data_IF_142296448380
#
_entry.id   IF_142296448380
#
_cell.length_a   1.000
_cell.length_b   1.000
_cell.length_c   1.000
_cell.angle_alpha   90.00
_cell.angle_beta   90.00
_cell.angle_gamma   90.00
#
_symmetry.space_group_name_H-M   'P 1'
#
loop_
_entity.id
_entity.type
_entity.pdbx_description
1 polymer ?
#
# COMPACT_ATOMS: atom_id res chain seq x y z
N UNK A 1 18.08 -0.30 28.51
CA UNK A 1 18.63 -1.42 28.91
C UNK A 1 19.24 -1.56 27.27
N UNK A 2 20.22 -2.50 26.78
CA UNK A 2 20.94 -3.02 25.57
C UNK A 2 19.98 -3.51 24.57
N UNK A 3 19.22 -3.39 24.21
CA UNK A 3 18.09 -3.64 23.05
C UNK A 3 19.41 -4.77 21.85
N UNK A 4 19.20 -6.18 21.42
CA UNK A 4 19.53 -6.52 20.92
C UNK A 4 19.37 -6.18 19.06
N UNK A 5 20.34 -5.40 18.50
CA UNK A 5 19.98 -5.25 17.10
C UNK A 5 19.70 -6.14 16.51
N UNK A 6 17.98 -6.12 15.36
CA UNK A 6 17.49 -6.91 14.88
C UNK A 6 18.19 -6.91 12.94
N UNK A 7 18.27 -5.51 12.74
CA UNK A 7 19.13 -5.65 11.41
C UNK A 7 20.68 -5.86 11.39
N UNK A 8 20.58 -6.29 10.34
CA UNK A 8 22.10 -6.70 10.67
C UNK A 8 22.51 -5.84 9.06
N UNK A 9 23.98 -4.92 9.93
CA UNK A 9 24.66 -3.98 8.65
C UNK A 9 24.69 -4.46 7.64
N UNK A 10 25.32 -5.41 7.14
CA UNK A 10 25.86 -6.39 5.77
C UNK A 10 24.81 -6.88 5.63
N UNK A 11 23.05 -7.04 5.87
CA UNK A 11 22.19 -8.13 5.16
C UNK A 11 21.37 -6.84 4.25
N UNK A 12 21.04 -7.49 3.28
CA UNK A 12 20.01 -6.75 2.61
C UNK A 12 18.36 -6.86 2.89
N UNK A 13 17.82 -5.39 3.17
CA UNK A 13 16.00 -6.09 3.53
C UNK A 13 15.50 -5.40 2.01
N UNK A 14 14.82 -6.36 1.83
CA UNK A 14 13.02 -5.83 1.21
C UNK A 14 12.01 -5.73 1.67
N UNK A 15 11.35 -5.07 0.72
CA UNK A 15 9.71 -4.57 2.08
C UNK A 15 9.02 -6.57 2.37
N UNK A 16 9.32 -7.37 1.36
CA UNK A 16 8.94 -8.57 1.35
C UNK A 16 9.39 -9.66 2.92
N UNK A 17 10.97 -9.01 3.10
CA UNK A 17 11.80 -9.48 3.86
C UNK A 17 11.35 -9.19 5.41
N UNK A 18 11.08 -8.35 5.48
CA UNK A 18 10.39 -7.34 6.91
C UNK A 18 9.13 -8.33 7.51
N UNK A 19 8.15 -8.80 6.56
CA UNK A 19 7.15 -9.96 6.78
C UNK A 19 7.73 -11.06 7.33
N UNK A 20 8.72 -11.91 6.92
CA UNK A 20 9.50 -13.03 7.96
C UNK A 20 10.21 -12.61 8.67
N UNK A 21 10.52 -11.45 9.02
CA UNK A 21 11.10 -11.66 10.58
C UNK A 21 10.12 -11.47 11.90
N UNK A 22 10.86 -13.15 12.57
CA UNK A 22 10.18 -13.15 13.81
C UNK A 22 10.60 -12.14 15.13
N UNK A 23 9.80 -10.59 14.93
CA UNK A 23 10.14 -9.60 15.58
C UNK A 23 8.57 -8.99 15.85
N UNK A 24 8.63 -7.85 16.35
CA UNK A 24 7.56 -7.15 16.54
C UNK A 24 7.56 -5.87 15.75
N UNK A 25 7.47 -5.14 15.38
CA UNK A 25 7.19 -4.04 14.50
C UNK A 25 7.55 -2.86 14.86
N UNK A 26 7.12 -3.01 16.30
CA UNK A 26 7.76 -1.39 17.19
C UNK A 26 9.39 -2.38 17.47
N UNK A 27 9.88 -3.30 17.37
CA UNK A 27 11.00 -3.80 17.47
C UNK A 27 12.03 -3.67 16.41
N UNK A 28 11.42 -3.89 15.14
CA UNK A 28 12.40 -3.49 13.66
C UNK A 28 12.32 -1.81 13.71
N UNK A 29 11.26 -1.10 13.92
CA UNK A 29 11.37 -0.16 13.61
C UNK A 29 12.21 0.94 14.83
N UNK A 30 12.52 0.84 15.80
CA UNK A 30 13.78 1.37 16.83
C UNK A 30 15.18 0.68 16.22
N UNK A 31 15.11 -0.29 15.37
CA UNK A 31 16.52 -0.29 14.71
C UNK A 31 16.28 0.52 13.33
N UNK A 32 15.70 0.81 12.64
CA UNK A 32 15.64 2.27 11.70
C UNK A 32 15.41 3.79 12.58
N UNK A 33 15.60 3.74 13.90
CA UNK A 33 15.57 4.92 14.47
C UNK A 33 13.81 5.82 14.24
N UNK A 34 12.97 5.10 14.08
CA UNK A 34 11.99 5.33 13.71
C UNK A 34 10.52 5.34 14.92
N UNK A 35 9.27 5.68 15.17
CA UNK A 35 8.64 5.80 16.09
C UNK A 35 7.36 4.73 15.60
N UNK A 36 6.59 3.91 16.59
CA UNK A 36 5.16 3.62 16.01
C UNK A 36 4.25 3.96 16.58
N UNK A 37 2.85 4.48 15.87
CA UNK A 37 2.01 4.87 16.41
C UNK A 37 0.48 4.55 15.56
N UNK A 38 -0.38 3.81 16.39
CA UNK A 38 -1.44 3.46 15.98
C UNK A 38 -2.75 4.39 16.68
N UNK A 39 -3.22 5.83 15.67
CA UNK A 39 -4.35 6.09 15.93
C UNK A 39 -5.37 5.96 14.59
N UNK A 40 -6.47 6.82 15.78
CA UNK A 40 -7.39 6.92 14.42
C UNK A 40 -7.57 8.35 13.57
N UNK A 41 -7.16 8.02 12.58
CA UNK A 41 -7.53 8.82 11.29
C UNK A 41 -8.77 9.63 11.54
N UNK A 42 -9.04 10.83 11.73
CA UNK A 42 -9.86 11.90 11.27
C UNK A 42 -9.72 12.19 9.83
N UNK A 43 -9.96 11.91 8.84
CA UNK A 43 -9.40 12.44 7.53
C UNK A 43 -10.98 13.53 6.80
N UNK A 44 -10.47 14.61 6.53
CA UNK A 44 -11.15 15.66 6.06
C UNK A 44 -11.80 15.27 4.97
N UNK A 45 -13.65 15.85 5.37
CA UNK A 45 -14.12 15.31 4.45
C UNK A 45 -14.70 16.62 3.21
N UNK A 46 -15.18 16.21 2.08
CA UNK A 46 -15.53 17.11 1.30
C UNK A 46 -17.24 16.84 0.99
N UNK A 47 -17.54 18.00 0.84
CA UNK A 47 -18.68 18.20 0.28
C UNK A 47 -18.92 18.38 -0.84
N UNK A 48 -17.47 18.64 -1.66
CA UNK A 48 -18.11 18.49 -3.59
C UNK A 48 -18.49 17.34 -4.01
N UNK A 49 -19.62 17.38 -4.55
CA UNK A 49 -19.63 16.44 -5.39
C UNK A 49 -18.55 16.35 -6.54
N UNK A 50 -18.60 14.58 -6.40
CA UNK A 50 -17.51 13.68 -7.15
C UNK A 50 -18.54 13.13 -8.00
N UNK A 51 -18.54 13.48 -9.23
CA UNK A 51 -18.86 13.36 -10.57
C UNK A 51 -18.65 12.02 -10.78
N UNK A 52 -19.55 10.83 -11.77
CA UNK A 52 -19.21 9.64 -11.56
C UNK A 52 -18.41 8.73 -10.32
N UNK A 53 -19.30 9.19 -8.94
CA UNK A 53 -18.63 8.12 -7.62
C UNK A 53 -19.89 7.01 -7.86
N UNK A 54 -20.95 7.60 -8.56
CA UNK A 54 -21.93 6.27 -8.70
C UNK A 54 -21.41 5.27 -9.99
N UNK A 55 -20.85 5.61 -10.75
CA UNK A 55 -20.26 4.70 -12.24
C UNK A 55 -19.20 4.00 -11.26
N UNK A 56 -18.25 4.50 -10.73
CA UNK A 56 -17.20 3.57 -10.22
C UNK A 56 -18.18 2.31 -9.05
N UNK A 57 -18.93 3.18 -8.35
CA UNK A 57 -19.44 2.25 -7.47
C UNK A 57 -19.85 0.49 -7.83
N UNK A 58 -20.72 1.18 -9.15
CA UNK A 58 -21.32 0.25 -10.25
C UNK A 58 -20.51 -1.38 -10.29
N UNK A 59 -18.91 -0.05 -11.08
CA UNK A 59 -17.97 -0.78 -11.59
C UNK A 59 -17.18 -1.96 -10.82
N UNK A 60 -17.02 -1.24 -9.67
CA UNK A 60 -16.73 -2.52 -8.19
C UNK A 60 -17.81 -3.69 -8.16
N UNK A 61 -18.98 -3.09 -8.19
CA UNK A 61 -20.08 -4.26 -7.87
C UNK A 61 -19.95 -5.27 -9.16
N UNK A 62 -19.88 -4.85 -10.12
CA UNK A 62 -19.54 -5.44 -11.67
C UNK A 62 -18.32 -6.59 -11.70
N UNK A 63 -17.22 -6.02 -10.98
CA UNK A 63 -16.40 -6.92 -10.91
C UNK A 63 -16.51 -7.91 -9.95
N UNK A 64 -16.96 -7.84 -8.99
CA UNK A 64 -17.33 -8.23 -7.96
C UNK A 64 -17.97 -10.01 -8.51
N UNK A 65 -19.44 -9.01 -8.77
CA UNK A 65 -20.50 -10.17 -9.22
C UNK A 65 -20.28 -11.41 -10.85
N UNK A 66 -19.66 -10.55 -11.51
CA UNK A 66 -19.04 -11.09 -12.62
C UNK A 66 -18.12 -11.87 -13.21
N UNK A 67 -16.93 -11.37 -12.07
CA UNK A 67 -15.72 -11.74 -12.65
C UNK A 67 -14.95 -13.06 -11.73
N UNK A 68 -14.36 -13.85 -11.56
CA UNK A 68 -13.86 -14.96 -10.92
C UNK A 68 -12.47 -14.49 -10.12
N UNK A 69 -13.08 -12.95 -8.63
CA UNK A 69 -11.52 -12.13 -8.41
C UNK A 69 -10.38 -13.19 -7.63
N UNK A 70 -9.96 -14.43 -7.98
CA UNK A 70 -9.22 -15.71 -7.38
C UNK A 70 -7.50 -15.32 -7.75
N UNK A 71 -6.96 -14.23 -8.34
CA UNK A 71 -5.57 -14.22 -9.13
C UNK A 71 -5.48 -13.06 -8.05
N UNK A 72 -4.66 -12.31 -7.85
CA UNK A 72 -4.14 -10.71 -7.72
C UNK A 72 -4.18 -10.12 -8.67
N UNK A 73 -3.94 -10.67 -10.09
CA UNK A 73 -4.06 -9.86 -10.97
C UNK A 73 -5.29 -9.38 -11.10
N UNK A 74 -6.41 -10.25 -11.14
CA UNK A 74 -7.65 -9.79 -11.36
C UNK A 74 -8.66 -9.12 -10.98
N UNK A 75 -8.26 -9.36 -8.64
CA UNK A 75 -8.65 -8.32 -8.21
C UNK A 75 -7.83 -6.71 -8.37
N UNK A 76 -6.14 -6.88 -9.08
CA UNK A 76 -6.14 -5.44 -9.21
C UNK A 76 -6.41 -4.75 -10.63
N UNK A 77 -6.95 -5.74 -11.69
CA UNK A 77 -7.56 -4.92 -12.84
C UNK A 77 -9.14 -4.57 -12.46
N UNK A 78 -9.90 -5.37 -12.30
CA UNK A 78 -11.41 -5.13 -11.29
C UNK A 78 -11.80 -4.48 -10.61
N UNK A 79 -11.25 -4.60 -9.54
CA UNK A 79 -11.34 -3.72 -8.34
C UNK A 79 -10.16 -2.67 -7.71
N UNK A 80 -9.03 -2.70 -8.22
CA UNK A 80 -8.30 -1.63 -7.99
C UNK A 80 -7.68 -0.61 -9.23
N UNK A 81 -7.75 -0.79 -10.50
CA UNK A 81 -7.48 -0.13 -11.21
C UNK A 81 -8.52 0.76 -11.75
N UNK A 82 -9.87 0.52 -11.24
CA UNK A 82 -10.89 1.68 -11.33
C UNK A 82 -10.66 2.77 -10.04
N UNK A 83 -10.19 2.36 -9.27
CA UNK A 83 -10.08 3.05 -7.99
C UNK A 83 -9.18 3.99 -8.08
N UNK A 84 -8.04 3.42 -8.56
CA UNK A 84 -6.59 4.23 -9.39
C UNK A 84 -7.30 5.23 -10.15
N UNK A 85 -8.16 4.63 -11.00
CA UNK A 85 -8.08 5.45 -11.90
C UNK A 85 -8.93 6.58 -11.88
N UNK A 86 -9.84 6.42 -10.85
CA UNK A 86 -10.71 8.09 -10.37
C UNK A 86 -10.07 8.81 -9.80
N UNK A 87 -8.99 8.27 -8.71
CA UNK A 87 -7.73 9.24 -8.03
C UNK A 87 -7.15 10.25 -8.81
N UNK A 88 -6.57 9.46 -10.11
CA UNK A 88 -5.83 9.84 -10.89
C UNK A 88 -6.98 11.17 -11.38
N UNK A 89 -7.92 10.74 -12.02
CA UNK A 89 -8.80 11.68 -12.72
C UNK A 89 -9.31 13.25 -11.56
N UNK A 90 -9.47 12.58 -10.21
CA UNK A 90 -9.88 13.78 -9.98
C UNK A 90 -9.24 14.42 -9.03
N UNK A 91 -7.72 14.05 -8.85
CA UNK A 91 -6.81 14.76 -8.70
C UNK A 91 -5.54 15.32 -9.57
N UNK A 92 -5.60 15.18 -10.26
CA UNK A 92 -5.02 15.28 -11.64
C UNK A 92 -3.41 15.04 -11.67
N UNK A 93 -3.55 13.56 -10.97
CA UNK A 93 -1.76 13.34 -9.96
C UNK A 93 -2.19 11.67 -11.63
N UNK A 94 -0.50 11.49 -11.83
CA UNK A 94 -0.25 10.81 -12.32
C UNK A 94 0.23 9.43 -11.51
N UNK A 95 -0.13 8.12 -11.48
CA UNK A 95 0.01 7.09 -10.55
C UNK A 95 1.47 6.26 -11.47
N UNK A 96 2.31 5.84 -10.64
CA UNK A 96 3.41 5.36 -10.87
C UNK A 96 3.01 4.02 -10.70
N UNK A 97 3.09 2.50 -11.95
CA UNK A 97 2.59 1.58 -11.10
C UNK A 97 3.86 0.13 -10.99
N UNK A 98 3.79 -0.50 -10.18
CA UNK A 98 5.15 -1.49 -9.79
C UNK A 98 6.76 -0.81 -10.05
N UNK A 99 6.68 0.48 -9.35
CA UNK A 99 7.72 1.45 -8.98
C UNK A 99 9.04 1.18 -8.12
N UNK A 100 9.89 0.81 -8.53
CA UNK A 100 11.36 0.30 -7.81
C UNK A 100 11.79 1.29 -6.65
N UNK A 101 11.80 1.22 -5.83
CA UNK A 101 12.45 2.30 -4.63
C UNK A 101 13.83 1.52 -4.26
N UNK A 102 14.72 2.14 -3.97
CA UNK A 102 16.29 2.00 -3.42
C UNK A 102 16.67 2.97 -2.56
N UNK A 103 16.17 3.18 -0.88
CA UNK A 103 16.86 4.30 -0.10
C UNK A 103 18.49 3.86 0.56
N UNK A 104 17.94 2.23 0.41
CA UNK A 104 19.59 2.13 1.22
C UNK A 104 19.32 0.55 1.12
N UNK A 105 20.57 -0.18 1.95
CA UNK A 105 20.66 -1.79 2.05
C UNK A 105 18.98 -2.54 2.40
N UNK A 106 18.81 -1.78 3.23
CA UNK A 106 17.88 -2.21 4.76
C UNK A 106 16.10 -1.71 4.58
N UNK A 107 16.58 -0.48 2.59
CA UNK A 107 15.00 -0.53 2.43
C UNK A 107 14.85 -0.68 0.95
N UNK A 108 14.80 -1.31 0.39
CA UNK A 108 14.26 -1.29 -1.07
C UNK A 108 13.35 -2.53 -1.35
N UNK A 109 12.52 -1.98 -2.73
CA UNK A 109 11.70 -3.20 -3.08
C UNK A 109 10.52 -2.17 -4.28
N UNK A 110 9.49 -2.85 -4.44
CA UNK A 110 8.48 -2.47 -5.63
C UNK A 110 7.50 -1.96 -4.82
N UNK A 111 6.86 -0.85 -5.26
CA UNK A 111 5.82 -0.45 -5.12
C UNK A 111 4.59 -0.55 -5.41
N UNK A 112 3.33 -1.42 -5.24
CA UNK A 112 2.37 -1.53 -6.19
C UNK A 112 2.04 -0.34 -6.81
N UNK A 113 1.37 0.95 -6.09
CA UNK A 113 0.58 2.02 -6.87
C UNK A 113 1.72 3.18 -5.90
N UNK A 114 2.14 4.08 -7.11
CA UNK A 114 2.90 5.05 -5.75
C UNK A 114 2.39 6.28 -6.75
N UNK A 115 1.70 7.25 -5.84
CA UNK A 115 1.01 8.48 -6.02
C UNK A 115 2.55 9.86 -5.49
N UNK A 116 3.11 10.71 -6.52
CA UNK A 116 4.43 11.10 -6.30
C UNK A 116 3.04 12.13 -5.14
N UNK A 117 3.79 12.54 -3.89
CA UNK A 117 3.44 13.98 -2.76
C UNK A 117 2.49 13.10 -1.72
N UNK A 118 1.60 12.19 -2.14
CA UNK A 118 0.27 11.96 -1.55
C UNK A 118 0.17 10.31 -1.06
N UNK A 119 0.31 9.04 -1.42
CA UNK A 119 0.34 7.88 -1.50
C UNK A 119 0.95 6.74 -1.61
N UNK A 120 1.17 6.01 -1.43
CA UNK A 120 1.45 4.62 -1.36
C UNK A 120 0.47 3.12 -1.05
N UNK A 121 0.11 2.68 -2.15
CA UNK A 121 -0.73 1.39 -2.25
C UNK A 121 -0.01 0.29 -2.21
N UNK A 122 -0.18 -0.36 -1.76
CA UNK A 122 0.57 -2.06 -1.61
C UNK A 122 -0.71 -2.66 -1.53
N UNK A 123 -0.99 -3.72 -2.52
CA UNK A 123 -2.38 -4.27 -3.02
C UNK A 123 -1.53 -5.78 -2.53
N UNK A 124 -1.73 -5.89 -1.26
CA UNK A 124 -1.11 -7.25 -0.57
C UNK A 124 -2.41 -8.53 -0.69
N UNK A 125 -2.44 -9.79 -0.43
CA UNK A 125 -3.16 -10.99 0.18
C UNK A 125 -2.53 -10.36 1.43
N UNK A 126 -3.78 -10.70 2.43
CA UNK A 126 -3.37 -11.67 3.74
C UNK A 126 -5.19 -12.35 4.01
N UNK A 127 -5.36 -13.47 3.97
CA UNK A 127 -6.40 -14.06 4.56
C UNK A 127 -6.02 -13.00 6.18
N UNK A 128 -7.42 -11.96 6.14
CA UNK A 128 -8.02 -11.49 7.30
C UNK A 128 -8.33 -13.09 8.63
N UNK A 129 -7.66 -14.06 8.66
CA UNK A 129 -8.38 -14.67 9.52
C UNK A 129 -7.84 -14.30 11.04
#
# INVERSE_FOLDING_TARGET
MNRPRILRPNESYTFAKYFELAYDIEDILADLDCGFDRALLTLPRTNQAIPELHDLHQQILDGIQYVSITSEQARREFLIAPIIRQICRQTQKRVRVEYPITVNDWLKGTLDYYFQDLLVIEAKRDNLD
#
